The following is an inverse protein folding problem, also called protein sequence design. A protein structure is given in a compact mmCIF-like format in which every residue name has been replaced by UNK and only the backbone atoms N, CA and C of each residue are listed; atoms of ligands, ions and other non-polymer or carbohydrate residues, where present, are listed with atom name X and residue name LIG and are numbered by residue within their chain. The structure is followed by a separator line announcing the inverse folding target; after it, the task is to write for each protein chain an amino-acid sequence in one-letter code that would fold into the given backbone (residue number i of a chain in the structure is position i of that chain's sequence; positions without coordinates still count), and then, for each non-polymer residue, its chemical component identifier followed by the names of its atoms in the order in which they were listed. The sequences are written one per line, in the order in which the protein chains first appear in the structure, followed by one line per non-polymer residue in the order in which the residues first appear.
data_IF_955752282511
#
_entry.id   IF_955752282511
#
_cell.length_a   1.000
_cell.length_b   1.000
_cell.length_c   1.000
_cell.angle_alpha   90.00
_cell.angle_beta   90.00
_cell.angle_gamma   90.00
#
_symmetry.space_group_name_H-M   'P 1'
#
loop_
_entity.id
_entity.type
_entity.pdbx_description
1 polymer ?
#
# COMPACT_ATOMS: atom_id res chain seq x y z
N UNK A 1 2.28 -15.47 -6.16
CA UNK A 1 1.48 -14.73 -7.26
C UNK A 1 2.14 -13.35 -7.61
N UNK A 2 2.93 -12.87 -8.60
CA UNK A 2 2.95 -12.23 -9.12
C UNK A 2 2.59 -10.98 -9.89
N UNK A 3 1.47 -12.00 -10.76
CA UNK A 3 0.63 -11.43 -11.72
C UNK A 3 -0.53 -10.83 -11.63
N UNK A 4 -0.79 -10.88 -10.14
CA UNK A 4 -1.89 -10.19 -9.26
C UNK A 4 -2.43 -8.82 -9.47
N UNK A 5 -1.44 -8.06 -9.81
CA UNK A 5 -1.38 -6.87 -9.54
C UNK A 5 -1.15 -5.97 -8.38
N UNK A 6 -0.98 -7.02 -7.43
CA UNK A 6 -0.95 -6.50 -6.01
C UNK A 6 1.00 -5.78 -6.00
N UNK A 7 1.00 -4.73 -5.94
CA UNK A 7 2.73 -4.15 -5.01
C UNK A 7 3.54 -5.23 -4.42
N UNK A 8 4.43 -5.44 -4.34
CA UNK A 8 5.11 -6.32 -3.53
C UNK A 8 6.93 -5.67 -3.06
N UNK A 9 7.11 -5.76 -1.51
CA UNK A 9 8.05 -5.38 -1.23
C UNK A 9 8.59 -6.58 -0.25
N UNK A 10 9.60 -6.17 -0.35
CA UNK A 10 10.62 -7.43 0.89
C UNK A 10 11.45 -7.06 1.36
N UNK A 11 11.52 -7.12 2.48
CA UNK A 11 12.44 -6.48 3.82
C UNK A 11 13.61 -7.50 4.03
N UNK A 12 14.98 -6.74 4.18
CA UNK A 12 15.92 -7.51 4.80
C UNK A 12 15.97 -7.99 5.95
N UNK A 13 15.85 -7.35 7.03
CA UNK A 13 16.12 -7.24 8.18
C UNK A 13 14.78 -6.57 9.53
N UNK A 14 15.04 -6.79 10.70
CA UNK A 14 13.38 -6.57 11.43
C UNK A 14 13.08 -4.67 11.28
N UNK A 15 13.76 -4.66 11.52
CA UNK A 15 13.79 -2.73 11.39
C UNK A 15 12.77 -2.04 9.82
N UNK A 16 13.48 -3.01 8.61
CA UNK A 16 13.09 -2.54 7.60
C UNK A 16 11.66 -3.41 7.40
N UNK A 17 11.33 -4.21 8.42
CA UNK A 17 9.58 -5.23 8.46
C UNK A 17 8.76 -3.79 8.68
N UNK A 18 9.72 -3.08 10.61
CA UNK A 18 8.40 -2.33 10.96
C UNK A 18 8.61 -1.12 10.22
N UNK A 19 9.20 -0.94 9.73
CA UNK A 19 9.59 0.65 8.98
C UNK A 19 8.47 1.00 7.71
N UNK A 20 8.16 -0.07 7.24
CA UNK A 20 7.92 -0.77 5.53
C UNK A 20 6.22 -1.09 5.82
N UNK A 21 5.83 -1.72 7.44
CA UNK A 21 4.47 -1.91 7.61
C UNK A 21 3.71 -0.58 8.04
N UNK A 22 4.43 0.55 8.20
CA UNK A 22 3.56 2.10 8.16
C UNK A 22 3.34 2.87 6.93
N UNK A 23 4.66 2.38 5.97
CA UNK A 23 4.47 3.27 4.65
C UNK A 23 3.80 2.42 3.84
N UNK A 24 3.62 0.95 4.13
CA UNK A 24 2.55 0.24 3.25
C UNK A 24 1.31 1.01 2.86
N UNK A 25 0.57 1.28 4.60
CA UNK A 25 -0.69 1.91 4.11
C UNK A 25 -0.46 3.14 3.82
N UNK A 26 0.48 3.89 3.75
CA UNK A 26 0.59 5.61 3.27
C UNK A 26 0.46 5.02 1.60
N UNK A 27 1.20 3.98 1.07
CA UNK A 27 1.44 3.92 -0.52
C UNK A 27 0.38 3.37 -0.77
N UNK A 28 -0.10 2.40 -0.42
CA UNK A 28 -1.29 1.32 -0.55
C UNK A 28 -2.72 2.44 -0.78
N UNK A 29 -2.83 3.78 -0.11
CA UNK A 29 -3.81 4.29 0.32
C UNK A 29 -3.52 5.31 -0.08
N UNK A 30 -2.55 6.03 -1.31
CA UNK A 30 -2.48 7.12 -1.96
C UNK A 30 -3.36 6.90 -3.29
N UNK A 31 -4.05 8.11 -3.77
CA UNK A 31 -5.32 8.01 -4.37
C UNK A 31 -4.54 7.68 -5.83
N UNK A 32 -3.42 7.97 -6.16
CA UNK A 32 -1.88 8.04 -7.48
C UNK A 32 -1.95 6.11 -7.27
N UNK A 33 -1.77 5.26 -6.35
CA UNK A 33 -1.66 3.69 -6.36
C UNK A 33 -3.06 3.22 -6.45
N UNK A 34 -3.32 3.27 -5.20
CA UNK A 34 -5.03 2.84 -4.78
C UNK A 34 -4.72 0.85 -5.01
N UNK A 35 -3.86 0.96 -4.58
CA UNK A 35 -3.59 -1.07 -5.07
C UNK A 35 -3.10 -1.72 -3.65
N UNK A 36 -3.48 -2.71 -3.89
CA UNK A 36 -3.08 -3.00 -2.53
C UNK A 36 -1.22 -3.71 -2.36
N UNK A 37 -0.78 -4.18 -0.97
CA UNK A 37 0.07 -3.48 -1.41
C UNK A 37 0.88 -5.01 -0.20
N UNK A 38 1.43 -5.90 -0.55
CA UNK A 38 2.27 -6.77 0.55
C UNK A 38 3.50 -6.89 0.66
N UNK A 39 3.91 -6.65 2.63
CA UNK A 39 5.06 -6.43 2.83
C UNK A 39 5.58 -8.24 2.82
N UNK A 40 6.63 -8.54 2.11
CA UNK A 40 7.23 -9.64 2.48
C UNK A 40 8.65 -9.75 3.44
N UNK A 41 8.74 -10.87 4.26
CA UNK A 41 9.75 -10.96 5.24
C UNK A 41 9.99 -12.38 5.18
N UNK A 42 11.11 -12.83 5.05
CA UNK A 42 11.55 -14.24 5.55
C UNK A 42 11.13 -14.72 6.78
N UNK A 43 10.27 -16.01 6.32
CA UNK A 43 10.20 -16.78 7.34
C UNK A 43 11.17 -17.57 8.41
N UNK A 44 10.53 -18.12 9.38
CA UNK A 44 11.46 -18.07 10.84
C UNK A 44 12.94 -16.98 10.91
N UNK A 45 13.43 -16.60 9.73
CA UNK A 45 14.53 -15.77 10.16
C UNK A 45 14.09 -14.77 10.55
N UNK A 46 13.38 -13.74 9.66
CA UNK A 46 12.93 -12.15 10.26
C UNK A 46 11.77 -12.59 11.25
N UNK A 47 10.97 -13.09 11.07
CA UNK A 47 9.76 -13.35 12.07
C UNK A 47 9.78 -13.97 13.31
N UNK A 48 11.19 -14.63 13.55
CA UNK A 48 11.72 -15.21 15.25
C UNK A 48 12.38 -15.47 15.32
N UNK A 49 13.65 -14.08 15.45
CA UNK A 49 14.73 -13.41 15.63
C UNK A 49 13.95 -11.82 16.21
N UNK A 50 14.86 -12.33 17.17
CA UNK A 50 14.10 -10.88 18.08
C UNK A 50 15.47 -9.81 17.88
N UNK A 51 15.27 -8.85 17.21
CA UNK A 51 16.68 -7.69 17.18
C UNK A 51 15.77 -6.31 17.81
N UNK A 52 16.70 -5.65 18.20
CA UNK A 52 16.20 -3.94 18.72
C UNK A 52 16.09 -3.48 17.79
N UNK A 53 14.59 -2.89 17.43
CA UNK A 53 14.23 -2.25 16.91
C UNK A 53 13.99 -0.56 17.05
N UNK A 54 14.19 0.48 16.36
CA UNK A 54 13.47 1.89 16.62
C UNK A 54 12.24 1.53 16.15
N UNK A 55 11.69 2.15 17.49
CA UNK A 55 10.01 2.21 17.31
C UNK A 55 9.12 3.67 17.20
N UNK A 56 8.72 4.06 16.13
CA UNK A 56 8.15 5.61 16.09
C UNK A 56 7.40 5.08 17.28
N UNK A 57 7.38 6.74 18.15
CA UNK A 57 6.12 6.86 18.91
C UNK A 57 4.42 6.59 18.46
N UNK A 58 3.49 6.40 19.42
CA UNK A 58 2.38 6.17 18.93
C UNK A 58 1.59 7.61 18.06
N UNK A 59 2.07 8.55 18.69
CA UNK A 59 1.90 10.28 18.41
C UNK A 59 2.52 10.41 16.72
N UNK A 60 3.66 10.31 16.46
CA UNK A 60 4.41 10.89 15.52
C UNK A 60 3.70 9.36 14.46
N UNK A 61 3.02 8.03 14.85
CA UNK A 61 2.55 7.39 13.83
C UNK A 61 1.43 7.80 13.42
N UNK A 62 0.67 8.57 14.67
CA UNK A 62 -0.38 8.74 14.30
C UNK A 62 -0.28 10.25 12.86
N UNK A 63 0.47 11.09 12.90
CA UNK A 63 0.64 12.15 12.66
C UNK A 63 1.57 11.77 11.00
N UNK A 64 2.06 10.38 11.14
CA UNK A 64 2.53 9.85 9.60
C UNK A 64 1.19 9.54 8.77
N UNK A 65 0.77 8.63 9.35
CA UNK A 65 -0.29 7.67 8.78
C UNK A 65 -2.13 8.04 9.06
N UNK A 66 -2.44 9.65 8.82
CA UNK A 66 -3.62 9.75 9.61
C UNK A 66 -4.77 8.80 8.99
N UNK A 67 -6.08 8.97 9.95
CA UNK A 67 -7.06 8.06 9.41
C UNK A 67 -7.37 8.13 7.99
N UNK A 68 -7.85 6.69 7.61
CA UNK A 68 -7.69 6.28 6.29
C UNK A 68 -9.17 7.37 5.40
N UNK A 69 -9.11 7.84 4.42
CA UNK A 69 -10.10 8.79 3.99
C UNK A 69 -10.03 7.61 2.65
N UNK A 70 -11.35 6.70 2.49
CA UNK A 70 -11.35 5.76 1.19
C UNK A 70 -12.10 6.51 0.17
N UNK A 71 -11.86 6.16 -1.01
CA UNK A 71 -11.88 7.10 -2.06
C UNK A 71 -13.48 6.24 -2.47
N UNK A 72 -13.88 6.72 -3.55
CA UNK A 72 -15.70 6.57 -3.51
C UNK A 72 -15.81 5.30 -3.86
N UNK A 73 -15.58 4.36 -3.46
CA UNK A 73 -15.68 2.64 -3.57
C UNK A 73 -16.11 2.21 -2.31
N UNK A 74 -16.64 3.09 -1.42
CA UNK A 74 -17.57 2.13 -0.12
C UNK A 74 -19.05 2.02 -0.50
N UNK A 75 -19.53 1.11 0.25
CA UNK A 75 -20.73 0.38 0.42
C UNK A 75 -21.57 1.60 1.38
N UNK A 76 -22.05 2.73 0.68
CA UNK A 76 -22.73 3.66 0.95
C UNK A 76 -24.65 3.87 0.66
N UNK A 77 -25.08 3.08 1.56
CA UNK A 77 -26.91 3.76 1.13
C UNK A 77 -27.06 4.94 1.01
N UNK A 78 -26.37 6.11 1.56
CA UNK A 78 -27.28 7.69 1.11
C UNK A 78 -26.40 7.91 -0.63
N UNK A 79 -25.09 7.33 -0.82
CA UNK A 79 -24.40 7.60 -1.95
C UNK A 79 -24.38 6.06 -2.93
N UNK A 80 -25.05 5.48 -3.62
CA UNK A 80 -25.40 3.95 -3.88
C UNK A 80 -25.08 3.84 -5.27
N UNK A 81 -23.28 2.91 -5.07
CA UNK A 81 -22.74 2.37 -6.59
C UNK A 81 -22.97 1.20 -7.05
N UNK A 82 -22.41 1.06 -7.73
CA UNK A 82 -22.40 -0.49 -8.31
C UNK A 82 -20.48 -0.74 -8.59
N UNK A 83 -20.46 -1.75 -7.55
CA UNK A 83 -18.88 -2.17 -7.58
C UNK A 83 -18.29 -3.13 -7.92
N UNK A 84 -17.58 -3.68 -8.82
CA UNK A 84 -17.14 -4.61 -9.62
C UNK A 84 -18.37 -5.65 -10.06
N UNK A 85 -19.45 -4.77 -11.36
CA UNK A 85 -19.96 -5.35 -12.08
C UNK A 85 -19.05 -5.83 -13.43
N UNK A 86 -19.91 -6.84 -14.30
CA UNK A 86 -19.87 -6.95 -15.34
C UNK A 86 -18.91 -5.84 -16.04
N UNK A 87 -17.75 -6.45 -16.96
CA UNK A 87 -16.92 -5.41 -17.95
C UNK A 87 -17.31 -6.05 -19.58
N UNK A 88 -18.07 -5.30 -20.30
CA UNK A 88 -17.75 -5.98 -21.59
C UNK A 88 -16.21 -5.80 -22.26
N UNK A 89 -16.31 -6.71 -22.84
CA UNK A 89 -14.61 -6.79 -24.07
C UNK A 89 -14.42 -5.55 -24.30
N UNK A 90 -15.47 -4.87 -24.78
CA UNK A 90 -14.94 -3.04 -25.43
C UNK A 90 -14.17 -2.36 -24.29
N UNK A 91 -14.32 -2.62 -23.01
CA UNK A 91 -14.08 -1.50 -21.91
C UNK A 91 -12.68 -2.36 -20.70
N UNK A 92 -12.48 -3.62 -21.60
CA UNK A 92 -11.56 -4.56 -20.39
C UNK A 92 -10.21 -4.01 -20.54
N UNK A 93 -10.14 -3.63 -21.35
CA UNK A 93 -8.41 -3.03 -21.84
C UNK A 93 -8.05 -1.70 -21.35
N UNK A 94 -9.16 -1.02 -21.10
CA UNK A 94 -8.80 0.60 -19.80
C UNK A 94 -8.84 -0.12 -18.56
N UNK A 95 -9.74 -0.83 -18.12
CA UNK A 95 -9.60 -1.43 -16.60
C UNK A 95 -8.08 -1.78 -16.32
N UNK A 96 -7.57 -2.59 -17.12
CA UNK A 96 -6.31 -3.28 -17.77
C UNK A 96 -5.01 -1.97 -17.49
N UNK A 97 -5.22 -0.99 -18.22
CA UNK A 97 -4.48 0.25 -18.42
C UNK A 97 -4.76 0.57 -17.12
N UNK A 98 -5.61 1.05 -16.65
CA UNK A 98 -5.94 1.64 -15.43
C UNK A 98 -4.81 1.10 -14.26
N UNK A 99 -5.09 -0.20 -13.90
CA UNK A 99 -4.29 -1.18 -13.45
C UNK A 99 -2.93 -0.80 -13.41
N UNK A 100 -2.20 -1.29 -14.90
CA UNK A 100 -1.03 -0.81 -14.92
C UNK A 100 -0.40 0.64 -14.88
N UNK A 101 -1.29 1.87 -15.12
CA UNK A 101 -1.38 2.95 -14.50
C UNK A 101 -0.62 3.53 -13.26
N UNK A 102 -1.46 2.62 -12.78
CA UNK A 102 -1.00 2.82 -10.98
C UNK A 102 -0.05 1.85 -10.30
N UNK A 103 0.68 0.99 -11.06
CA UNK A 103 1.56 -0.01 -10.81
C UNK A 103 2.80 1.15 -11.44
N UNK A 104 3.08 1.57 -12.70
CA UNK A 104 3.84 2.83 -12.90
C UNK A 104 4.04 4.36 -12.09
N UNK A 105 2.89 4.29 -11.67
CA UNK A 105 2.56 5.82 -10.70
C UNK A 105 3.15 5.52 -9.58
N UNK A 106 3.22 4.17 -8.94
CA UNK A 106 3.51 3.95 -7.80
C UNK A 106 4.88 3.95 -7.26
N UNK A 107 6.02 3.99 -8.19
CA UNK A 107 7.41 4.14 -7.46
C UNK A 107 7.87 5.91 -7.07
N UNK A 108 7.20 6.62 -7.83
CA UNK A 108 7.11 7.92 -7.72
C UNK A 108 6.83 8.24 -6.22
N UNK A 109 5.04 7.52 -5.56
CA UNK A 109 4.73 7.20 -4.53
C UNK A 109 5.58 6.75 -3.31
N UNK A 110 6.37 5.75 -3.48
CA UNK A 110 7.18 5.04 -2.61
C UNK A 110 8.48 6.06 -2.11
N UNK A 111 8.90 6.38 -3.38
CA UNK A 111 9.99 7.17 -2.86
C UNK A 111 9.42 8.77 -2.23
N UNK A 112 8.73 9.21 -2.45
CA UNK A 112 7.76 10.21 -1.68
C UNK A 112 7.69 10.12 -0.34
N UNK A 113 7.00 8.47 0.23
CA UNK A 113 6.45 8.61 1.38
C UNK A 113 7.71 8.12 1.94
N UNK A 114 9.04 7.38 1.38
CA UNK A 114 10.15 6.81 2.54
C UNK A 114 11.20 8.23 2.74
N UNK A 115 10.91 9.41 1.72
CA UNK A 115 11.99 10.58 1.85
C UNK A 115 10.68 11.28 2.88
N UNK A 116 9.81 11.18 3.38
CA UNK A 116 8.52 11.47 4.39
C UNK A 116 9.07 10.77 5.94
N UNK A 117 9.28 10.02 5.26
CA UNK A 117 9.51 9.02 7.09
C UNK A 117 10.59 9.03 7.34
N UNK A 118 11.83 9.22 6.35
CA UNK A 118 12.84 9.47 6.94
C UNK A 118 13.23 11.28 7.44
N UNK A 119 12.64 11.60 7.47
CA UNK A 119 12.19 13.28 8.27
C UNK A 119 11.63 13.03 9.63
N UNK A 120 11.26 11.43 9.87
CA UNK A 120 10.23 11.47 11.19
C UNK A 120 11.45 11.57 12.12
#
# INVERSE_FOLDING_TARGET
ERDSGWLQVFCDHNQEVQDMVLQAFKIAEDKRVALPMSVGLDAFILSHTVEPVDLMCAEDADKFLPKYSPPSHILDTDDVKSVGVFVPPEYMMECRWQLDKALRDAPCVIEEVNKQFARQ
#
